data_IF_734424190612
#
_entry.id   IF_734424190612
#
_cell.length_a   1.000
_cell.length_b   1.000
_cell.length_c   1.000
_cell.angle_alpha   90.00
_cell.angle_beta   90.00
_cell.angle_gamma   90.00
#
_symmetry.space_group_name_H-M   'P 1'
#
loop_
_entity.id
_entity.type
_entity.pdbx_description
1 polymer ?
#
# COMPACT_ATOMS: atom_id res chain seq x y z
N UNK A 1 10.57 -8.12 -24.47
CA UNK A 1 10.06 -8.61 -23.20
C UNK A 1 9.57 -9.39 -22.74
N UNK A 2 9.50 -10.29 -21.90
CA UNK A 2 8.74 -11.53 -21.36
C UNK A 2 7.63 -10.88 -20.72
N UNK A 3 6.58 -11.60 -20.96
CA UNK A 3 5.23 -11.16 -20.40
C UNK A 3 5.18 -11.34 -19.14
N UNK A 4 6.01 -11.85 -17.98
CA UNK A 4 6.42 -11.92 -16.72
C UNK A 4 6.90 -10.24 -16.09
N UNK A 5 7.43 -9.76 -16.97
CA UNK A 5 8.08 -8.00 -16.36
C UNK A 5 7.01 -6.99 -16.24
N UNK A 6 5.89 -7.61 -17.12
CA UNK A 6 4.44 -6.80 -17.24
C UNK A 6 3.76 -7.03 -16.14
N UNK A 7 3.38 -8.34 -15.93
CA UNK A 7 2.39 -8.62 -15.17
C UNK A 7 2.71 -8.82 -13.42
N UNK A 8 3.77 -9.12 -13.58
CA UNK A 8 3.93 -8.77 -11.79
C UNK A 8 3.86 -7.58 -11.27
N UNK A 9 4.59 -6.57 -11.84
CA UNK A 9 4.31 -5.27 -11.32
C UNK A 9 3.12 -4.59 -11.38
N UNK A 10 2.13 -4.71 -12.17
CA UNK A 10 0.43 -4.51 -12.47
C UNK A 10 -0.07 -5.39 -11.63
N UNK A 11 -0.25 -6.41 -11.13
CA UNK A 11 -0.60 -7.13 -10.11
C UNK A 11 -0.02 -6.77 -8.75
N UNK A 12 1.61 -6.31 -8.56
CA UNK A 12 1.62 -5.24 -7.12
C UNK A 12 0.64 -3.97 -7.01
N UNK A 13 0.64 -3.50 -8.36
CA UNK A 13 0.24 -2.25 -7.95
C UNK A 13 -1.05 -1.83 -7.59
N UNK A 14 -2.15 -3.13 -8.43
CA UNK A 14 -3.20 -3.70 -8.37
C UNK A 14 -3.21 -3.85 -6.88
N UNK A 15 -2.98 -4.97 -6.34
CA UNK A 15 -2.83 -5.18 -5.01
C UNK A 15 -2.55 -4.12 -3.60
N UNK A 16 -1.54 -2.86 -3.84
CA UNK A 16 -1.33 -1.98 -3.32
C UNK A 16 -3.05 -0.90 -3.24
N UNK A 17 -3.84 -0.80 -4.94
CA UNK A 17 -4.77 -0.41 -4.35
C UNK A 17 -5.81 -0.73 -3.95
N UNK A 18 -6.06 -2.75 -4.42
CA UNK A 18 -7.06 -3.15 -3.50
C UNK A 18 -6.82 -2.36 -2.03
N UNK A 19 -5.46 -2.88 -1.31
CA UNK A 19 -5.21 -2.63 0.29
C UNK A 19 -5.72 -1.28 0.54
N UNK A 20 -4.92 -0.17 -0.38
CA UNK A 20 -5.91 1.05 -0.07
C UNK A 20 -7.40 1.24 0.27
N UNK A 21 -8.14 0.48 -1.09
CA UNK A 21 -9.55 0.35 -0.89
C UNK A 21 -10.06 -0.02 0.42
N UNK A 22 -9.23 -1.13 0.91
CA UNK A 22 -10.05 -2.03 1.97
C UNK A 22 -10.04 -0.84 3.21
N UNK A 23 -8.69 -0.40 3.24
CA UNK A 23 -8.15 0.50 4.42
C UNK A 23 -9.17 1.61 4.20
N UNK A 24 -9.89 2.20 3.45
CA UNK A 24 -10.64 3.53 3.20
C UNK A 24 -11.92 3.03 3.15
N UNK A 25 -12.85 2.04 3.37
CA UNK A 25 -13.86 1.51 3.39
C UNK A 25 -13.93 0.60 4.77
N UNK A 26 -13.43 0.07 5.28
CA UNK A 26 -13.08 -0.90 5.96
C UNK A 26 -12.00 -0.88 7.39
N UNK A 27 -12.05 0.65 7.96
CA UNK A 27 -10.45 0.59 8.90
C UNK A 27 -10.04 -0.07 9.58
N UNK A 28 -11.30 -0.36 10.50
CA UNK A 28 -11.07 -1.39 11.86
C UNK A 28 -10.85 -2.45 11.51
N UNK A 29 -11.60 -3.27 10.55
CA UNK A 29 -10.74 -5.05 9.75
C UNK A 29 -9.10 -4.56 9.33
N UNK A 30 -8.76 -3.42 9.09
CA UNK A 30 -7.47 -3.50 8.37
C UNK A 30 -6.03 -3.25 9.84
N UNK A 31 -7.21 -1.94 10.56
CA UNK A 31 -6.20 -1.70 11.84
C UNK A 31 -5.92 -3.04 12.48
N UNK A 32 -6.83 -4.08 12.24
CA UNK A 32 -6.71 -5.05 13.48
C UNK A 32 -5.84 -5.92 12.36
N UNK A 33 -6.50 -5.68 11.28
CA UNK A 33 -5.11 -7.31 10.69
C UNK A 33 -3.28 -6.41 10.48
N UNK A 34 -3.11 -5.77 10.50
CA UNK A 34 -1.91 -5.06 11.04
C UNK A 34 -1.17 -4.80 12.43
N UNK A 35 -2.10 -4.96 12.70
CA UNK A 35 -1.69 -5.58 14.48
C UNK A 35 -1.81 -3.53 15.06
N UNK A 36 -2.75 -2.93 14.42
CA UNK A 36 -3.04 -1.95 15.32
C UNK A 36 -4.12 -1.62 16.06
N UNK A 37 -4.31 -0.95 17.06
CA UNK A 37 -5.59 -0.79 18.00
C UNK A 37 -5.74 0.66 17.94
N UNK A 38 -6.64 1.57 17.09
CA UNK A 38 -7.02 2.87 16.77
C UNK A 38 -7.82 3.25 18.31
N UNK A 39 -7.14 3.87 19.15
CA UNK A 39 -7.59 4.57 20.34
C UNK A 39 -8.76 5.72 20.20
N UNK A 40 -8.70 6.35 19.19
CA UNK A 40 -9.18 7.82 18.71
C UNK A 40 -9.30 8.43 17.80
N UNK A 41 -10.50 9.22 16.74
CA UNK A 41 -10.64 9.32 15.51
C UNK A 41 -9.20 10.05 15.19
N UNK A 42 -8.10 10.73 15.36
CA UNK A 42 -7.16 10.72 14.81
C UNK A 42 -6.38 9.12 14.23
N UNK A 43 -6.59 8.22 15.07
CA UNK A 43 -5.84 6.73 14.62
C UNK A 43 -6.39 6.40 13.36
N UNK A 44 -7.91 5.97 13.28
CA UNK A 44 -8.69 6.25 12.32
C UNK A 44 -8.42 7.07 11.07
N UNK A 45 -8.35 8.25 11.22
CA UNK A 45 -8.09 8.82 10.53
C UNK A 45 -6.40 8.73 9.36
N UNK A 46 -5.57 8.67 10.11
CA UNK A 46 -4.38 7.63 9.66
C UNK A 46 -4.36 6.53 8.84
N UNK A 47 -5.19 5.50 9.33
CA UNK A 47 -5.69 4.65 8.75
C UNK A 47 -6.31 4.87 7.27
N UNK A 48 -7.00 5.63 7.51
CA UNK A 48 -8.19 5.95 6.22
C UNK A 48 -7.12 6.70 4.87
N UNK A 49 -5.92 7.62 5.50
CA UNK A 49 -5.17 8.30 4.88
C UNK A 49 -3.82 7.81 4.30
N UNK A 50 -3.45 7.26 4.55
CA UNK A 50 -2.25 6.70 4.83
C UNK A 50 -1.98 5.61 4.28
N UNK A 51 -2.88 4.54 4.79
CA UNK A 51 -2.97 3.17 4.23
C UNK A 51 -4.29 3.23 3.76
N UNK A 52 -5.31 4.08 3.04
CA UNK A 52 -6.29 3.93 2.39
C UNK A 52 -5.87 4.82 1.07
N UNK A 53 -6.47 5.92 1.10
CA UNK A 53 -5.88 7.14 -0.22
C UNK A 53 -4.60 6.95 -0.43
N UNK A 54 -3.76 7.05 0.38
CA UNK A 54 -2.02 6.85 -0.29
C UNK A 54 -1.88 6.09 -1.07
N UNK A 55 -2.32 4.67 -0.32
CA UNK A 55 -1.94 3.54 -0.89
C UNK A 55 -2.57 3.58 -2.50
N UNK A 56 -3.80 3.63 -2.43
CA UNK A 56 -4.62 4.12 -3.78
C UNK A 56 -4.49 4.76 -4.44
N UNK A 57 -3.63 5.76 -4.20
CA UNK A 57 -2.95 6.84 -5.05
C UNK A 57 -2.50 6.53 -5.81
N UNK A 58 -1.04 5.52 -5.15
CA UNK A 58 0.12 5.13 -5.24
C UNK A 58 0.03 3.51 -6.29
N UNK A 59 -1.33 2.71 -6.13
CA UNK A 59 -1.16 1.75 -6.86
C UNK A 59 -1.83 2.50 -8.03
N UNK A 60 -2.86 3.48 -8.01
CA UNK A 60 -3.29 4.05 -9.53
C UNK A 60 -2.60 4.65 -10.19
N UNK A 61 -1.96 5.50 -9.88
CA UNK A 61 -0.32 5.97 -10.46
C UNK A 61 0.35 5.06 -11.24
N UNK A 62 0.69 4.05 -10.51
CA UNK A 62 1.33 2.90 -11.66
C UNK A 62 0.53 2.34 -12.47
N UNK A 63 -0.76 2.33 -12.36
CA UNK A 63 -1.63 1.48 -13.28
C UNK A 63 -2.11 2.89 -14.71
N UNK A 64 -2.27 3.88 -14.36
CA UNK A 64 -2.10 5.25 -14.98
C UNK A 64 -1.32 5.32 -15.91
N UNK A 65 0.25 5.28 -15.37
CA UNK A 65 1.48 5.90 -15.71
C UNK A 65 2.21 4.66 -16.57
N UNK A 66 2.01 3.36 -16.31
CA UNK A 66 2.49 2.27 -16.97
C UNK A 66 4.00 2.62 -17.22
N UNK A 67 4.89 3.56 -16.44
CA UNK A 67 6.23 3.57 -16.43
C UNK A 67 7.19 2.41 -15.30
N UNK A 68 8.37 2.44 -15.72
CA UNK A 68 8.92 1.62 -15.21
C UNK A 68 9.19 2.40 -13.36
N UNK A 69 9.96 3.47 -13.78
CA UNK A 69 10.13 4.60 -13.08
C UNK A 69 8.95 4.57 -11.78
N UNK A 70 7.60 4.52 -12.30
CA UNK A 70 6.41 4.36 -11.27
C UNK A 70 6.40 3.32 -9.96
N UNK A 71 6.73 2.01 -10.95
CA UNK A 71 6.91 0.78 -10.57
C UNK A 71 8.02 0.59 -9.19
N UNK A 72 9.30 1.18 -9.92
CA UNK A 72 10.33 0.87 -9.22
C UNK A 72 10.11 1.78 -7.75
N UNK A 73 9.31 2.73 -8.02
CA UNK A 73 8.83 3.93 -6.35
C UNK A 73 8.46 3.04 -5.10
N UNK A 74 7.25 2.51 -6.17
CA UNK A 74 6.49 1.22 -5.42
C UNK A 74 7.13 0.45 -4.73
N UNK A 75 7.51 -0.48 -5.25
CA UNK A 75 8.89 -1.14 -4.73
C UNK A 75 9.36 -0.64 -3.92
N UNK A 76 10.19 0.31 -4.27
CA UNK A 76 11.15 0.69 -3.19
C UNK A 76 10.81 0.85 -2.37
N UNK A 77 9.50 1.77 -1.84
CA UNK A 77 8.58 2.24 -1.18
C UNK A 77 8.38 1.16 -0.05
N UNK A 78 7.91 -0.13 -0.69
CA UNK A 78 7.37 -1.08 -0.10
C UNK A 78 8.02 -1.73 0.76
N UNK A 79 9.85 -2.16 0.11
CA UNK A 79 11.06 -2.49 0.70
C UNK A 79 11.20 -1.64 1.96
N UNK A 80 11.17 -0.60 1.99
CA UNK A 80 11.86 0.50 3.01
C UNK A 80 10.35 0.24 4.34
N UNK A 81 9.45 -0.17 3.93
CA UNK A 81 8.45 0.05 4.39
C UNK A 81 8.71 -1.42 5.38
N UNK A 82 9.08 -2.67 4.97
CA UNK A 82 9.63 -3.61 5.18
C UNK A 82 10.59 -4.29 6.64
N UNK A 83 11.65 -2.98 5.72
CA UNK A 83 12.63 -2.76 6.64
C UNK A 83 12.55 -1.78 8.03
N UNK A 84 11.50 -1.26 7.63
CA UNK A 84 11.15 -0.14 8.97
C UNK A 84 10.04 -0.93 10.12
N UNK A 85 9.92 -2.09 9.52
CA UNK A 85 8.90 -3.08 10.41
C UNK A 85 9.91 -3.64 11.13
N UNK A 86 11.01 -4.58 10.46
CA UNK A 86 11.76 -5.47 11.30
C UNK A 86 12.15 -4.69 12.22
N UNK A 87 13.13 -3.58 11.81
CA UNK A 87 13.62 -2.55 13.12
C UNK A 87 13.07 -2.45 14.11
N UNK A 88 11.17 -2.49 14.20
CA UNK A 88 10.44 -1.78 15.34
C UNK A 88 9.83 -3.04 15.75
N UNK A 89 9.81 -4.43 15.05
CA UNK A 89 9.16 -5.74 15.79
C UNK A 89 9.78 -6.60 16.09
N UNK A 90 11.00 -6.41 15.95
CA UNK A 90 12.36 -7.72 15.94
C UNK A 90 13.60 -6.96 16.37
#
# INVERSE_FOLDING_TARGET
MTAWTSLLPNVAAFSTLLLGGLSLFFPFTLASFVGLKPSESEGLSEIRSIFGCFFIGLGAACLWLQEAAAFTTLGTACIAAALGRIVSVY
#
